data_IF_230567486421
#
_entry.id   IF_230567486421
#
_cell.length_a   1.000
_cell.length_b   1.000
_cell.length_c   1.000
_cell.angle_alpha   90.00
_cell.angle_beta   90.00
_cell.angle_gamma   90.00
#
_symmetry.space_group_name_H-M   'P 1'
#
loop_
_entity.id
_entity.type
_entity.pdbx_description
1 polymer ?
#
# COMPACT_ATOMS: atom_id res chain seq x y z
N UNK A 1 19.91 -20.14 3.53
CA UNK A 1 18.53 -20.29 4.59
C UNK A 1 17.40 -19.75 4.22
N UNK A 2 16.62 -19.47 3.11
CA UNK A 2 15.62 -18.69 3.19
C UNK A 2 14.57 -19.15 3.52
N UNK A 3 14.23 -17.90 4.43
CA UNK A 3 12.83 -18.33 5.62
C UNK A 3 11.57 -17.53 4.86
N UNK A 4 10.90 -17.94 3.73
CA UNK A 4 9.79 -17.93 3.14
C UNK A 4 8.25 -17.15 4.13
N UNK A 5 8.41 -15.87 4.60
CA UNK A 5 7.42 -15.23 5.28
C UNK A 5 6.05 -15.85 4.45
N UNK A 6 5.64 -16.61 5.29
CA UNK A 6 3.95 -17.28 4.29
C UNK A 6 2.85 -16.30 5.15
N UNK A 7 2.25 -14.97 4.55
CA UNK A 7 1.03 -14.33 4.55
C UNK A 7 -0.08 -15.47 4.61
N UNK A 8 -0.45 -15.81 5.14
CA UNK A 8 -1.75 -16.85 4.80
C UNK A 8 -1.54 -18.07 3.25
N UNK A 9 -0.84 -18.10 2.94
CA UNK A 9 0.00 -18.93 1.50
C UNK A 9 -0.59 -17.70 0.62
N UNK A 10 0.11 -16.57 0.96
CA UNK A 10 0.63 -15.57 0.25
C UNK A 10 2.26 -15.31 -0.09
N UNK A 11 3.20 -15.70 -0.84
CA UNK A 11 4.83 -15.66 -0.68
C UNK A 11 4.79 -13.94 -0.26
N UNK A 12 5.33 -13.46 0.73
CA UNK A 12 5.75 -12.37 0.97
C UNK A 12 7.51 -12.21 1.01
N UNK A 13 8.14 -12.02 -0.07
CA UNK A 13 9.66 -12.70 0.17
C UNK A 13 9.85 -11.37 0.74
N UNK A 14 10.01 -10.76 1.97
CA UNK A 14 10.76 -9.96 2.88
C UNK A 14 11.92 -10.69 3.39
N UNK A 15 13.02 -11.07 2.37
CA UNK A 15 14.12 -12.07 3.36
C UNK A 15 14.36 -10.71 4.91
N UNK A 16 14.34 -11.53 5.69
CA UNK A 16 14.67 -10.98 6.93
C UNK A 16 15.34 -10.05 7.29
N UNK A 17 16.17 -9.54 6.75
CA UNK A 17 17.63 -8.53 6.51
C UNK A 17 17.52 -7.16 5.82
N UNK A 18 16.76 -7.08 5.00
CA UNK A 18 16.18 -6.10 3.82
C UNK A 18 15.19 -5.48 4.21
N UNK A 19 15.68 -4.67 5.02
CA UNK A 19 14.79 -3.69 5.97
C UNK A 19 14.80 -2.12 4.91
N UNK A 20 13.42 -1.57 5.30
CA UNK A 20 13.78 0.18 4.49
C UNK A 20 14.70 1.11 5.44
N UNK A 21 15.48 1.68 4.83
CA UNK A 21 16.09 2.38 5.90
C UNK A 21 15.29 3.45 6.79
N UNK A 22 16.42 3.53 8.00
CA UNK A 22 15.87 4.64 8.50
C UNK A 22 16.10 6.12 8.71
N UNK A 23 14.89 6.63 8.61
CA UNK A 23 15.43 7.88 8.11
C UNK A 23 14.37 8.61 9.27
N UNK A 24 14.88 9.90 9.69
CA UNK A 24 13.71 11.05 10.89
C UNK A 24 12.61 11.69 10.02
N UNK A 25 11.37 11.16 10.30
CA UNK A 25 10.64 11.87 9.81
C UNK A 25 9.90 13.08 10.77
N UNK A 26 9.88 14.33 10.86
CA UNK A 26 9.64 15.48 11.52
C UNK A 26 7.55 14.96 12.08
N UNK A 27 7.05 14.70 10.80
CA UNK A 27 5.69 14.32 11.15
C UNK A 27 5.25 13.22 11.54
N UNK A 28 5.01 12.67 12.73
CA UNK A 28 4.79 11.82 13.32
C UNK A 28 3.71 10.75 12.57
N UNK A 29 2.85 11.03 11.50
CA UNK A 29 2.18 10.18 11.02
C UNK A 29 3.22 10.07 9.53
N UNK A 30 3.93 10.19 9.34
CA UNK A 30 5.34 9.96 8.40
C UNK A 30 6.41 9.08 8.64
N UNK A 31 6.59 9.30 10.09
CA UNK A 31 7.45 8.45 10.71
C UNK A 31 6.92 7.14 11.40
N UNK A 32 5.18 7.12 11.59
CA UNK A 32 4.59 5.96 11.41
C UNK A 32 4.82 4.96 10.32
N UNK A 33 3.72 5.30 9.28
CA UNK A 33 4.01 4.56 8.18
C UNK A 33 5.38 4.40 7.32
N UNK A 34 6.47 5.22 7.84
CA UNK A 34 7.95 4.56 7.46
C UNK A 34 8.46 3.88 8.08
N UNK A 35 8.25 3.58 9.57
CA UNK A 35 9.16 2.93 10.51
C UNK A 35 9.20 1.49 9.73
N UNK A 36 10.68 1.17 9.71
CA UNK A 36 11.37 0.39 9.37
C UNK A 36 11.53 -1.35 10.18
N UNK A 37 10.53 -0.88 11.21
CA UNK A 37 10.32 -1.97 11.86
C UNK A 37 9.23 -2.71 11.41
N UNK A 38 8.16 -1.96 10.72
CA UNK A 38 7.17 -2.88 10.34
C UNK A 38 7.02 -2.53 8.74
N UNK A 39 7.69 -3.66 8.10
CA UNK A 39 7.21 -3.79 7.01
C UNK A 39 5.93 -4.08 5.87
N UNK A 40 5.41 -3.94 6.92
CA UNK A 40 3.36 -3.97 5.90
C UNK A 40 2.82 -3.06 7.10
N UNK A 41 2.57 -2.00 6.56
CA UNK A 41 1.67 -1.17 7.49
C UNK A 41 0.66 -0.88 6.35
N UNK A 42 -0.68 -1.14 7.59
CA UNK A 42 -2.03 -0.28 6.35
C UNK A 42 -2.92 0.99 7.20
N UNK A 43 -2.31 1.89 6.54
CA UNK A 43 -3.08 3.13 6.70
C UNK A 43 -4.66 3.16 6.52
N UNK A 44 -5.22 3.25 7.58
CA UNK A 44 -7.11 3.53 7.45
C UNK A 44 -7.53 5.04 8.12
N UNK A 45 -8.31 5.17 7.28
CA UNK A 45 -9.23 6.50 7.03
C UNK A 45 -10.35 6.75 7.02
N UNK A 46 -11.13 7.66 7.75
CA UNK A 46 -12.77 7.75 7.55
C UNK A 46 -13.53 8.31 6.48
N UNK A 47 -12.57 9.20 5.55
CA UNK A 47 -12.97 9.75 4.26
C UNK A 47 -14.02 8.62 4.07
N UNK A 48 -14.94 9.28 3.27
CA UNK A 48 -16.04 8.38 2.62
C UNK A 48 -16.89 8.92 1.45
N UNK A 49 -16.66 9.80 0.79
CA UNK A 49 -17.35 10.56 -0.34
C UNK A 49 -16.73 10.56 -2.31
N UNK A 50 -15.31 9.36 -2.01
CA UNK A 50 -15.06 9.40 -3.16
C UNK A 50 -14.96 7.71 -3.57
N UNK A 51 -15.03 8.31 -5.36
CA UNK A 51 -15.19 6.95 -6.02
C UNK A 51 -13.92 6.38 -6.94
N UNK A 52 -14.14 7.35 -8.52
CA UNK A 52 -12.36 7.27 -8.71
C UNK A 52 -11.11 8.14 -8.73
N UNK A 53 -11.33 8.97 -8.06
CA UNK A 53 -10.50 9.90 -7.56
C UNK A 53 -10.52 10.00 -5.84
N UNK A 54 -9.51 9.99 -5.25
CA UNK A 54 -9.49 10.29 -3.84
C UNK A 54 -8.86 11.47 -3.37
N UNK A 55 -8.97 12.75 -3.73
CA UNK A 55 -8.02 14.27 -3.24
C UNK A 55 -7.41 13.43 -1.65
N UNK A 56 -8.67 13.26 -1.14
CA UNK A 56 -7.83 13.22 0.23
C UNK A 56 -6.62 12.22 0.47
N UNK A 57 -6.78 10.59 0.03
CA UNK A 57 -5.72 9.78 -0.15
C UNK A 57 -4.45 10.52 -0.75
N UNK A 58 -4.83 11.51 -1.86
CA UNK A 58 -3.57 11.94 -2.46
C UNK A 58 -2.71 13.14 -1.42
N UNK A 59 -3.68 13.60 -1.03
CA UNK A 59 -3.16 14.91 0.00
C UNK A 59 -2.64 13.91 1.34
N UNK A 60 -3.01 13.00 1.54
CA UNK A 60 -2.33 11.86 2.73
C UNK A 60 -0.84 11.25 2.29
N UNK A 61 -0.86 10.83 1.31
CA UNK A 61 0.34 10.17 0.77
C UNK A 61 1.75 10.91 -0.15
N UNK A 62 0.74 12.26 -0.02
CA UNK A 62 2.07 12.94 -1.04
C UNK A 62 3.31 13.54 -0.01
N UNK A 63 3.12 13.26 1.02
CA UNK A 63 4.41 13.55 2.06
C UNK A 63 5.36 12.72 1.90
N UNK A 64 4.53 11.39 1.86
CA UNK A 64 5.42 10.23 2.14
C UNK A 64 5.74 9.97 0.53
N UNK A 65 5.30 10.23 -0.52
CA UNK A 65 5.47 9.82 -1.54
C UNK A 65 7.10 11.17 -2.14
N UNK A 66 7.12 12.08 -1.60
CA UNK A 66 7.98 12.79 -1.55
C UNK A 66 9.34 12.49 -1.01
N UNK A 67 9.04 12.03 0.14
CA UNK A 67 10.01 11.43 1.10
C UNK A 67 10.66 10.70 0.51
N UNK A 68 10.49 9.40 0.11
CA UNK A 68 10.56 8.14 -0.22
C UNK A 68 11.60 8.29 -1.82
N UNK A 69 10.60 9.85 -2.62
CA UNK A 69 11.51 10.06 -3.91
C UNK A 69 12.64 11.10 -3.86
N UNK A 70 12.86 11.16 -2.44
CA UNK A 70 14.07 12.42 -2.42
C UNK A 70 15.00 11.93 -1.95
N UNK A 71 16.50 12.36 -2.95
CA UNK A 71 17.42 11.81 -3.00
C UNK A 71 18.42 12.17 -1.60
N UNK A 72 17.94 13.08 -0.76
CA UNK A 72 19.19 13.63 0.41
C UNK A 72 18.03 12.15 1.79
N UNK A 73 17.25 11.96 1.29
CA UNK A 73 16.23 10.77 1.91
C UNK A 73 16.43 9.32 1.90
N UNK A 74 15.25 8.75 1.16
CA UNK A 74 15.45 7.49 0.31
C UNK A 74 15.73 7.44 -0.92
N UNK A 75 15.95 8.50 -1.70
CA UNK A 75 16.43 8.66 -3.59
C UNK A 75 15.53 7.25 -4.26
N UNK A 76 14.13 6.83 -3.64
CA UNK A 76 13.69 5.51 -4.54
C UNK A 76 13.13 6.24 -5.96
N UNK A 77 14.00 5.75 -7.00
CA UNK A 77 13.47 5.60 -8.23
C UNK A 77 12.08 5.22 -8.50
N UNK A 78 11.46 5.45 -9.88
CA UNK A 78 10.21 4.87 -10.44
C UNK A 78 10.42 3.38 -11.33
N UNK A 79 11.44 2.97 -11.40
CA UNK A 79 11.96 1.85 -12.23
C UNK A 79 12.21 0.45 -10.91
N UNK A 80 13.03 0.42 -10.23
CA UNK A 80 13.40 -0.33 -8.78
C UNK A 80 12.98 -0.21 -7.42
N UNK A 81 12.86 1.01 -7.59
CA UNK A 81 12.72 2.23 -6.01
C UNK A 81 11.45 2.12 -5.57
N UNK A 82 10.53 2.58 -6.42
CA UNK A 82 9.18 3.12 -5.21
C UNK A 82 8.17 2.53 -6.73
N UNK A 83 6.95 1.81 -6.13
CA UNK A 83 5.89 1.77 -6.91
C UNK A 83 4.77 2.44 -6.02
N UNK A 84 3.87 2.85 -6.34
CA UNK A 84 2.14 3.10 -6.09
C UNK A 84 1.15 2.63 -7.45
N UNK A 85 0.31 2.48 -6.39
CA UNK A 85 -0.59 1.58 -7.12
C UNK A 85 -1.96 1.99 -6.48
N UNK A 86 -2.89 2.01 -7.76
CA UNK A 86 -4.25 2.49 -7.96
C UNK A 86 -5.12 2.13 -8.64
N UNK A 87 -6.39 1.79 -8.31
CA UNK A 87 -7.17 0.88 -9.48
C UNK A 87 -7.38 1.83 -10.50
N UNK A 88 -7.75 3.49 -10.24
CA UNK A 88 -8.41 4.07 -11.53
C UNK A 88 -7.53 4.76 -11.78
N UNK A 89 -7.88 5.20 -13.85
CA UNK A 89 -7.05 5.39 -14.49
C UNK A 89 -7.31 7.49 -14.06
N UNK A 90 -8.40 7.79 -13.17
CA UNK A 90 -8.34 8.71 -13.03
C UNK A 90 -7.68 9.48 -11.72
N UNK A 91 -7.48 8.40 -10.80
CA UNK A 91 -6.48 8.41 -9.31
C UNK A 91 -4.97 8.61 -9.82
N UNK A 92 -4.80 7.50 -10.92
CA UNK A 92 -3.62 7.92 -11.44
C UNK A 92 -3.27 8.99 -12.06
N UNK A 93 -4.22 9.33 -12.86
CA UNK A 93 -3.66 10.68 -14.23
C UNK A 93 -3.25 11.83 -12.69
N UNK A 94 -4.38 12.06 -11.66
CA UNK A 94 -4.38 12.95 -10.76
C UNK A 94 -2.92 12.68 -10.15
N UNK A 95 -2.33 11.65 -9.39
CA UNK A 95 -1.33 11.59 -9.08
C UNK A 95 -0.03 11.39 -10.23
N UNK A 96 -0.08 11.04 -11.25
CA UNK A 96 1.09 11.88 -12.03
C UNK A 96 1.15 13.24 -12.12
N UNK A 97 0.36 13.87 -12.03
CA UNK A 97 0.09 15.31 -12.16
C UNK A 97 0.78 16.16 -11.63
N UNK A 98 0.31 15.54 -9.91
CA UNK A 98 0.73 16.26 -8.80
C UNK A 98 2.23 15.86 -8.79
N UNK A 99 2.82 15.05 -9.04
CA UNK A 99 4.26 14.44 -8.15
C UNK A 99 4.89 13.62 -9.92
N UNK A 100 5.03 15.29 -10.29
CA UNK A 100 6.09 14.57 -11.91
C UNK A 100 7.39 13.99 -12.08
N UNK A 101 7.83 14.45 -10.59
CA UNK A 101 9.43 13.83 -10.60
C UNK A 101 9.03 12.02 -10.42
N UNK A 102 7.71 11.51 -9.98
CA UNK A 102 7.96 10.14 -9.98
C UNK A 102 7.60 9.27 -11.18
N UNK A 103 7.98 10.42 -12.19
CA UNK A 103 7.84 9.83 -13.64
C UNK A 103 9.06 10.50 -14.59
N UNK A 104 9.56 8.90 -15.10
CA UNK A 104 11.03 9.19 -16.19
C UNK A 104 10.07 9.43 -17.08
N UNK A 105 10.78 10.88 -17.67
CA UNK A 105 10.74 11.12 -19.29
C UNK A 105 11.15 10.57 -20.26
N UNK A 106 10.81 9.90 -21.16
CA UNK A 106 11.69 9.00 -22.17
C UNK A 106 12.72 10.59 -22.70
N UNK A 107 13.71 10.52 -22.47
CA UNK A 107 14.92 11.54 -23.39
C UNK A 107 14.57 12.08 -24.57
N UNK A 108 14.49 10.97 -25.49
CA UNK A 108 14.33 11.01 -26.70
C UNK A 108 13.04 12.16 -27.34
N UNK A 109 11.52 11.76 -26.55
CA UNK A 109 10.81 12.45 -26.87
C UNK A 109 10.38 13.34 -25.94
N UNK A 110 10.74 13.53 -24.87
CA UNK A 110 10.31 14.17 -23.87
C UNK A 110 9.05 14.20 -23.17
N UNK A 111 8.46 12.99 -23.81
CA UNK A 111 7.16 12.18 -22.97
C UNK A 111 7.42 11.61 -21.72
N UNK A 112 6.27 11.44 -21.16
CA UNK A 112 6.52 10.29 -19.55
C UNK A 112 6.49 8.75 -20.48
N UNK A 113 8.04 8.20 -20.11
CA UNK A 113 8.71 7.00 -20.66
C UNK A 113 8.23 5.80 -19.53
N UNK A 114 8.12 6.19 -18.75
CA UNK A 114 7.57 5.28 -17.20
C UNK A 114 7.26 5.91 -16.26
N UNK A 115 6.64 5.46 -15.21
CA UNK A 115 5.57 5.72 -13.92
C UNK A 115 5.86 5.07 -12.69
N UNK A 116 6.14 5.32 -11.45
CA UNK A 116 6.30 5.24 -10.55
C UNK A 116 4.58 4.41 -10.02
N UNK A 117 3.85 5.51 -10.43
CA UNK A 117 2.33 5.55 -10.18
C UNK A 117 1.53 4.67 -11.43
N UNK A 118 0.88 3.41 -11.22
CA UNK A 118 0.13 2.93 -12.61
C UNK A 118 -0.69 2.40 -11.94
N UNK A 119 -1.63 1.44 -12.56
CA UNK A 119 -3.31 0.95 -12.39
C UNK A 119 -2.06 -0.50 -12.20
N UNK A 120 -2.99 -1.87 -11.14
CA UNK A 120 -2.50 -3.05 -11.06
C UNK A 120 -2.33 -3.54 -12.20
N UNK A 121 -3.24 -3.35 -13.10
CA UNK A 121 -3.31 -4.12 -14.35
C UNK A 121 -1.78 -3.77 -15.21
N UNK A 122 -1.57 -2.74 -15.27
CA UNK A 122 -0.18 -1.79 -15.81
C UNK A 122 0.74 -2.04 -15.16
N UNK A 123 0.37 -2.05 -13.61
CA UNK A 123 2.20 -2.47 -12.71
C UNK A 123 3.26 -3.52 -13.93
N UNK A 124 3.57 -3.66 -14.72
CA UNK A 124 4.64 -4.37 -15.12
C UNK A 124 5.81 -3.85 -14.92
N UNK A 125 6.44 -5.40 -14.67
CA UNK A 125 7.62 -5.15 -14.27
C UNK A 125 8.34 -5.79 -13.13
N UNK A 126 8.91 -6.39 -12.44
CA UNK A 126 9.64 -6.97 -11.14
C UNK A 126 9.05 -6.44 -9.46
N UNK A 127 9.22 -6.51 -9.00
CA UNK A 127 9.48 -6.29 -7.32
C UNK A 127 10.04 -4.72 -7.08
N UNK A 128 9.07 -3.96 -6.02
CA UNK A 128 10.05 -2.63 -5.60
C UNK A 128 10.48 -2.53 -4.39
N UNK A 129 11.39 -1.97 -4.08
CA UNK A 129 11.65 -1.38 -2.74
C UNK A 129 10.18 -1.19 -2.05
N UNK A 130 10.18 -0.28 -2.21
CA UNK A 130 8.73 -0.16 -1.12
C UNK A 130 7.58 -0.20 -2.49
N UNK A 131 6.34 -1.01 -2.22
CA UNK A 131 4.90 -0.51 -3.01
C UNK A 131 3.85 0.07 -1.80
N UNK A 132 3.29 1.00 -2.78
CA UNK A 132 2.17 1.69 -1.78
C UNK A 132 1.18 1.51 -2.85
N UNK A 133 0.25 0.80 -2.13
CA UNK A 133 -1.62 0.64 -2.57
C UNK A 133 -2.16 1.86 -2.03
N UNK A 134 -2.68 2.77 -2.92
CA UNK A 134 -4.13 3.50 -2.17
C UNK A 134 -5.16 2.97 -3.07
N UNK A 135 -5.83 2.94 -1.94
CA UNK A 135 -7.16 1.91 -2.33
C UNK A 135 -8.50 2.99 -3.60
N UNK A 136 -7.98 4.26 -3.36
CA UNK A 136 -9.50 5.63 -3.88
C UNK A 136 -10.65 5.42 -3.45
N UNK A 137 -11.63 4.07 -3.50
CA UNK A 137 -12.57 4.07 -3.80
C UNK A 137 -13.31 4.26 -1.90
N UNK A 138 -13.87 5.31 -1.74
CA UNK A 138 -14.39 5.16 -0.08
C UNK A 138 -16.24 5.48 -0.10
N UNK A 139 -16.77 6.07 -0.97
CA UNK A 139 -17.98 6.33 -1.09
C UNK A 139 -18.59 4.63 -0.98
N UNK A 140 -19.59 4.44 -0.44
CA UNK A 140 -20.36 3.04 -0.29
C UNK A 140 -20.86 3.12 -0.98
N UNK A 141 -21.96 3.31 -1.58
CA UNK A 141 -22.78 2.88 -2.64
C UNK A 141 -21.95 2.32 -3.94
N UNK A 142 -20.97 3.69 -3.73
CA UNK A 142 -19.97 2.90 -5.29
C UNK A 142 -19.39 1.69 -4.91
N UNK A 143 -18.52 1.31 -3.64
CA UNK A 143 -18.27 -0.04 -3.37
C UNK A 143 -19.15 -0.79 -3.93
N UNK A 144 -20.12 -1.21 -3.15
CA UNK A 144 -21.54 -1.86 -2.98
C UNK A 144 -21.51 -2.33 -4.73
N UNK A 145 -21.99 -1.46 -5.66
CA UNK A 145 -22.16 -1.36 -7.01
C UNK A 145 -20.73 -1.64 -7.91
N UNK A 146 -20.05 -1.61 -7.61
CA UNK A 146 -18.94 -1.34 -8.68
C UNK A 146 -17.94 -2.92 -8.61
N UNK A 147 -17.84 -3.57 -7.24
CA UNK A 147 -17.25 -4.54 -6.98
C UNK A 147 -16.22 -3.96 -6.43
N UNK A 148 -15.45 -3.46 -5.86
CA UNK A 148 -14.45 -2.58 -5.47
C UNK A 148 -13.06 -3.19 -5.94
N UNK A 149 -12.32 -2.25 -6.37
CA UNK A 149 -10.79 -2.54 -6.57
C UNK A 149 -10.26 -4.20 -5.21
N UNK A 150 -10.52 -3.21 -4.17
CA UNK A 150 -9.55 -4.61 -2.67
C UNK A 150 -10.58 -5.56 -2.67
N UNK A 151 -11.69 -5.64 -3.53
CA UNK A 151 -12.54 -7.17 -3.68
C UNK A 151 -11.72 -7.97 -4.68
N UNK A 152 -11.16 -8.03 -5.51
CA UNK A 152 -10.34 -8.16 -6.36
C UNK A 152 -8.94 -9.06 -5.54
N UNK A 153 -8.90 -10.23 -4.86
CA UNK A 153 -7.78 -10.73 -4.18
C UNK A 153 -6.50 -10.79 -5.05
N UNK A 154 -6.93 -10.90 -6.20
CA UNK A 154 -5.42 -11.21 -7.08
C UNK A 154 -4.85 -9.72 -7.17
N UNK A 155 -5.54 -8.99 -6.86
CA UNK A 155 -4.63 -7.72 -7.37
C UNK A 155 -4.11 -6.83 -6.49
N UNK A 156 -4.48 -7.75 -4.99
CA UNK A 156 -3.82 -7.22 -3.98
C UNK A 156 -2.45 -8.06 -3.39
N UNK A 157 -3.08 -9.20 -3.63
CA UNK A 157 -1.82 -9.87 -3.74
C UNK A 157 -0.56 -9.92 -4.56
N UNK A 158 -0.96 -9.51 -5.98
CA UNK A 158 0.06 -8.89 -6.57
C UNK A 158 0.55 -7.68 -6.25
N UNK A 159 0.18 -6.66 -5.55
CA UNK A 159 0.44 -5.80 -4.95
C UNK A 159 1.81 -5.61 -3.63
N UNK A 160 1.09 -6.73 -2.86
CA UNK A 160 2.13 -6.67 -1.75
C UNK A 160 2.72 -7.67 -2.34
N UNK A 161 3.12 -8.80 -2.85
CA UNK A 161 4.20 -9.41 -3.48
C UNK A 161 5.16 -8.69 -4.29
N UNK A 162 4.96 -7.67 -4.61
CA UNK A 162 5.88 -6.91 -5.12
C UNK A 162 6.74 -5.96 -4.74
N UNK A 163 6.35 -5.99 -3.45
CA UNK A 163 7.72 -5.14 -2.41
C UNK A 163 8.16 -6.05 -2.03
N UNK A 164 9.45 -5.32 -1.77
CA UNK A 164 11.13 -6.36 -1.09
C UNK A 164 10.93 -6.21 0.19
N UNK A 165 10.39 -4.53 0.76
CA UNK A 165 11.11 -4.49 2.04
C UNK A 165 9.97 -3.51 2.73
N UNK A 166 9.28 -2.72 2.02
CA UNK A 166 8.14 -1.91 2.45
C UNK A 166 6.85 -2.11 1.72
N UNK A 167 5.59 -2.70 2.53
CA UNK A 167 4.32 -2.59 1.73
C UNK A 167 3.43 -1.91 2.62
N UNK A 168 2.91 -0.34 2.03
CA UNK A 168 2.17 0.69 2.86
C UNK A 168 0.53 0.19 1.77
N UNK A 169 -0.56 -0.17 2.34
CA UNK A 169 -1.50 -0.12 1.90
C UNK A 169 -2.66 1.39 2.91
N UNK A 170 -3.08 2.19 2.05
CA UNK A 170 -4.10 3.29 2.09
C UNK A 170 -5.20 2.74 1.76
N UNK A 171 -6.46 2.95 3.05
CA UNK A 171 -7.72 2.90 2.29
C UNK A 171 -9.15 3.66 3.14
N UNK A 172 -10.05 4.04 2.80
CA UNK A 172 -10.99 3.99 3.72
C UNK A 172 -11.82 2.71 4.40
N UNK A 173 -11.87 3.44 5.59
CA UNK A 173 -13.09 2.49 6.49
C UNK A 173 -13.91 1.71 6.28
N UNK A 174 -14.26 2.25 5.24
CA UNK A 174 -15.72 1.80 4.66
C UNK A 174 -15.47 0.58 3.91
N UNK A 175 -14.39 0.66 2.79
CA UNK A 175 -14.03 -1.00 2.69
C UNK A 175 -13.83 -1.72 3.55
N UNK A 176 -12.81 -1.61 4.57
CA UNK A 176 -13.14 -2.32 5.83
C UNK A 176 -14.60 -3.47 6.13
N UNK A 177 -15.76 -2.08 6.40
CA UNK A 177 -16.78 -2.20 7.04
C UNK A 177 -17.68 -3.24 6.05
N UNK A 178 -17.30 -3.06 4.79
CA UNK A 178 -18.32 -3.73 3.57
C UNK A 178 -18.29 -5.24 3.30
N UNK A 179 -17.16 -5.45 3.84
CA UNK A 179 -16.69 -7.25 4.39
C UNK A 179 -17.73 -7.88 5.33
N UNK A 180 -19.01 -8.12 4.92
CA UNK A 180 -20.16 -8.46 5.89
C UNK A 180 -20.41 -10.13 5.15
N UNK A 181 -20.57 -11.27 6.11
CA UNK A 181 -20.54 -12.20 5.32
C UNK A 181 -21.03 -13.00 4.09
N UNK A 182 -22.45 -12.74 3.79
CA UNK A 182 -23.20 -12.83 2.76
C UNK A 182 -23.06 -12.54 1.49
N UNK A 183 -22.44 -13.31 0.60
CA UNK A 183 -22.03 -14.09 -0.93
C UNK A 183 -20.52 -14.68 -1.32
N UNK A 184 -20.93 -15.33 -2.00
CA UNK A 184 -19.53 -16.51 -2.44
C UNK A 184 -18.24 -15.46 -3.46
N UNK A 185 -18.43 -14.32 -3.33
CA UNK A 185 -17.77 -13.37 -3.71
C UNK A 185 -16.64 -12.62 -2.82
N UNK A 186 -16.95 -12.86 -1.34
CA UNK A 186 -16.62 -12.04 -0.88
C UNK A 186 -15.81 -12.87 0.42
N UNK A 187 -15.23 -14.71 -0.07
CA UNK A 187 -14.80 -15.66 0.35
C UNK A 187 -13.17 -14.54 0.27
N UNK A 188 -13.20 -14.34 -0.36
CA UNK A 188 -11.86 -14.03 -0.76
C UNK A 188 -11.12 -12.74 -0.33
N UNK A 189 -12.34 -11.83 -0.20
CA UNK A 189 -12.13 -10.00 0.34
C UNK A 189 -12.05 -10.25 1.83
N UNK A 190 -12.86 -11.41 2.56
CA UNK A 190 -12.63 -11.87 3.58
C UNK A 190 -11.31 -12.22 4.21
N UNK A 191 -10.96 -13.32 3.32
CA UNK A 191 -9.12 -13.38 3.77
C UNK A 191 -8.38 -12.43 3.61
N UNK A 192 -8.50 -11.71 3.03
CA UNK A 192 -7.82 -10.37 2.90
C UNK A 192 -7.48 -9.21 4.36
N UNK A 193 -9.08 -9.05 4.57
CA UNK A 193 -9.57 -8.53 6.35
C UNK A 193 -8.56 -9.03 7.05
N UNK A 194 -9.01 -10.75 6.93
CA UNK A 194 -8.68 -11.36 7.69
C UNK A 194 -6.91 -11.17 7.93
N UNK A 195 -6.40 -11.37 6.95
CA UNK A 195 -5.32 -11.41 6.93
C UNK A 195 -4.30 -10.04 7.73
N UNK A 196 -5.00 -8.85 6.74
CA UNK A 196 -4.20 -7.56 7.57
C UNK A 196 -4.69 -7.06 8.88
N UNK A 197 -6.09 -7.61 9.08
CA UNK A 197 -6.38 -7.49 10.79
C UNK A 197 -5.54 -8.74 11.72
N UNK A 198 -5.23 -9.77 11.06
CA UNK A 198 -3.89 -10.49 12.04
C UNK A 198 -3.07 -10.50 11.70
N UNK A 199 -1.73 -9.11 10.60
CA UNK A 199 -1.08 -9.17 10.63
C UNK A 199 -0.57 -7.88 11.05
N UNK A 200 -1.41 -6.75 10.84
CA UNK A 200 -1.52 -5.13 11.41
C UNK A 200 -2.10 -5.47 12.48
N UNK A 201 -1.51 -5.70 13.51
CA UNK A 201 -2.14 -5.70 15.21
C UNK A 201 -1.44 -4.57 15.99
N UNK A 202 -0.75 -4.16 15.69
CA UNK A 202 0.12 -2.64 16.87
C UNK A 202 -0.25 -1.42 16.07
N UNK A 203 -1.19 -0.70 16.78
CA UNK A 203 -1.18 1.05 16.21
C UNK A 203 0.14 1.85 16.06
N UNK A 204 0.64 2.22 15.23
CA UNK A 204 1.68 2.82 15.45
C UNK A 204 1.26 4.70 15.64
N UNK A 205 0.34 4.49 14.98
CA UNK A 205 -0.51 6.48 15.20
C UNK A 205 -1.95 6.41 15.20
N UNK A 206 -2.31 7.01 15.50
CA UNK A 206 -3.75 7.79 15.06
C UNK A 206 -4.04 9.19 15.90
N UNK A 207 -4.68 9.76 14.45
CA UNK A 207 -4.71 11.49 15.10
C UNK A 207 -5.98 12.34 13.41
N UNK A 208 -5.62 13.33 13.64
CA UNK A 208 -6.24 14.02 12.48
C UNK A 208 -5.79 14.12 11.01
N UNK A 209 -6.13 14.00 10.40
CA UNK A 209 -5.98 15.05 8.60
C UNK A 209 -7.02 15.81 8.21
N UNK A 210 -6.78 16.55 8.23
CA UNK A 210 -7.77 17.34 7.02
C UNK A 210 -9.16 17.41 7.62
N UNK A 211 -9.40 17.05 9.14
CA UNK A 211 -11.10 16.98 9.63
C UNK A 211 -11.07 15.54 9.36
N UNK A 212 -10.30 14.50 9.00
CA UNK A 212 -10.38 13.27 8.68
C UNK A 212 -9.74 12.45 9.56
N UNK A 213 -10.08 11.28 10.59
CA UNK A 213 -9.49 10.46 11.30
C UNK A 213 -9.06 9.51 10.06
N UNK A 214 -7.87 8.83 10.49
CA UNK A 214 -6.77 8.18 10.24
C UNK A 214 -5.86 7.62 11.55
N UNK A 215 -5.75 6.19 11.28
CA UNK A 215 -4.71 5.69 11.90
C UNK A 215 -4.17 4.96 10.99
N UNK A 216 -2.81 4.14 11.84
CA UNK A 216 -1.56 4.03 11.06
C UNK A 216 -1.15 2.20 11.89
N UNK A 217 -1.27 1.12 10.98
CA UNK A 217 -1.18 0.34 11.58
C UNK A 217 0.15 -1.12 11.02
N UNK A 218 0.42 -1.30 12.06
CA UNK A 218 2.40 -2.13 11.73
C UNK A 218 1.84 -3.56 12.03
N UNK A 219 2.24 -4.28 10.69
CA UNK A 219 2.61 -5.62 10.87
C UNK A 219 3.71 -6.01 11.08
N UNK A 220 4.57 -6.40 12.34
CA UNK A 220 5.55 -7.18 12.60
C UNK A 220 5.62 -8.67 11.61
N UNK A 221 6.44 -8.58 11.55
CA UNK A 221 6.68 -9.95 10.60
C UNK A 221 7.39 -10.98 11.47
N UNK A 222 6.30 -11.48 11.80
CA UNK A 222 6.42 -12.91 13.14
C UNK A 222 7.38 -13.62 12.07
N UNK A 223 8.83 -13.90 13.48
CA UNK A 223 9.11 -14.81 13.13
C UNK A 223 8.25 -16.13 13.24
N UNK A 224 8.29 -16.94 12.36
CA UNK A 224 7.79 -18.24 12.75
C UNK A 224 8.69 -19.31 13.55
N UNK A 225 7.79 -19.41 15.19
CA UNK A 225 8.99 -19.87 15.72
C UNK A 225 8.81 -21.50 15.26
N UNK A 226 9.70 -22.16 14.81
CA UNK A 226 9.77 -23.44 14.16
C UNK A 226 9.15 -24.04 15.48
N UNK A 227 7.66 -25.02 15.40
CA UNK A 227 7.21 -25.71 15.78
C UNK A 227 8.13 -27.21 15.84
N UNK A 228 9.31 -27.66 16.55
CA UNK A 228 9.60 -28.64 16.06
C UNK A 228 8.89 -29.79 16.96
N UNK A 229 8.17 -30.32 15.65
CA UNK A 229 7.18 -31.66 16.47
C UNK A 229 8.09 -32.75 16.34
N UNK A 230 8.87 -33.46 17.49
CA UNK A 230 9.13 -34.50 17.30
C UNK A 230 8.08 -35.83 17.63
N UNK A 231 8.54 -36.78 16.51
CA UNK A 231 7.47 -37.33 16.55
C UNK A 231 7.99 -38.68 15.05
#
# INVERSE_FOLDING_TARGET
MDVLHRLAGIAYHSRKADRLAAHPHADPFAAAVLDPAYPLVVVVHDEAASQVRNPFEQALIGPLLRALADPATYGLDAVDGLGVVVPHRAQRAALQQAFPKLSVLDPATGLPGRSAVDTVERFQGGERTVVLVSATESDRGYLLASAGFLLDPRRLTVAVSRAKRKMVLVASRTVFSLFSPDEGTFANALRWKNLLSRTCTTELWAGDRDGVRVEVWGGAGEASASTDIHG
#
